data_IF_276977390024
#
_entry.id   IF_276977390024
#
_cell.length_a   1.000
_cell.length_b   1.000
_cell.length_c   1.000
_cell.angle_alpha   90.00
_cell.angle_beta   90.00
_cell.angle_gamma   90.00
#
_symmetry.space_group_name_H-M   'P 1'
#
loop_
_entity.id
_entity.type
_entity.pdbx_description
1 polymer ?
#
# COMPACT_ATOMS: atom_id res chain seq x y z
N UNK A 1 1.73 11.38 -3.18
CA UNK A 1 2.30 10.18 -3.45
C UNK A 1 0.82 9.47 -4.51
N UNK A 2 0.70 10.12 -5.43
CA UNK A 2 -0.91 9.58 -6.58
C UNK A 2 -0.70 9.59 -7.79
N UNK A 3 0.81 9.24 -8.47
CA UNK A 3 1.08 9.58 -9.98
C UNK A 3 1.45 8.66 -10.77
N UNK A 4 1.75 7.39 -10.16
CA UNK A 4 2.52 5.98 -10.66
C UNK A 4 1.63 4.70 -11.27
N UNK A 5 0.56 5.13 -11.56
CA UNK A 5 -0.29 4.91 -11.94
C UNK A 5 -1.27 4.49 -13.42
N UNK A 6 -1.20 6.06 -13.38
CA UNK A 6 -1.87 6.55 -14.57
C UNK A 6 -1.05 6.77 -15.55
N UNK A 7 -0.56 5.60 -16.40
CA UNK A 7 -0.27 5.32 -17.78
C UNK A 7 -1.17 4.86 -17.82
N UNK A 8 -2.33 5.95 -18.30
CA UNK A 8 -3.65 5.88 -19.29
C UNK A 8 -3.14 4.98 -20.87
N UNK A 9 -3.55 3.57 -20.41
CA UNK A 9 -3.24 2.72 -21.53
C UNK A 9 -3.54 4.15 -22.99
N UNK A 10 -3.12 3.78 -24.15
CA UNK A 10 -3.29 4.64 -25.23
C UNK A 10 -4.73 3.85 -25.85
N UNK A 11 -5.62 4.78 -26.32
CA UNK A 11 -6.66 3.93 -27.12
C UNK A 11 -6.76 2.73 -27.54
N UNK A 12 -6.17 3.02 -28.53
CA UNK A 12 -5.83 1.84 -29.66
C UNK A 12 -5.20 0.91 -28.67
N UNK A 13 -4.89 0.99 -27.71
CA UNK A 13 -4.12 -0.57 -27.09
C UNK A 13 -5.69 -1.28 -26.37
N UNK A 14 -5.88 -0.26 -25.50
CA UNK A 14 -7.25 -0.50 -24.76
C UNK A 14 -8.57 -1.31 -26.04
N UNK A 15 -8.59 -1.05 -27.14
CA UNK A 15 -9.58 -1.51 -28.26
C UNK A 15 -9.12 -2.90 -28.73
N UNK A 16 -7.80 -2.75 -29.12
CA UNK A 16 -7.13 -4.34 -29.19
C UNK A 16 -6.99 -5.20 -28.28
N UNK A 17 -7.22 -4.82 -26.48
CA UNK A 17 -7.23 -5.49 -26.01
C UNK A 17 -9.16 -6.05 -25.67
N UNK A 18 -9.56 -5.13 -25.57
CA UNK A 18 -11.15 -5.78 -25.70
C UNK A 18 -11.32 -6.76 -26.79
N UNK A 19 -10.93 -6.04 -28.12
CA UNK A 19 -11.15 -7.01 -29.27
C UNK A 19 -10.73 -9.19 -28.90
N UNK A 20 -9.62 -9.01 -28.29
CA UNK A 20 -8.72 -9.97 -28.33
C UNK A 20 -10.18 -10.61 -26.92
N UNK A 21 -10.13 -9.92 -26.21
CA UNK A 21 -11.27 -10.70 -25.27
C UNK A 21 -12.40 -10.62 -25.63
N UNK A 22 -13.53 -10.08 -26.37
CA UNK A 22 -14.42 -10.33 -27.45
C UNK A 22 -14.19 -11.49 -28.30
N UNK A 23 -12.93 -11.97 -29.08
CA UNK A 23 -12.76 -13.15 -30.09
C UNK A 23 -12.25 -14.46 -28.74
N UNK A 24 -12.09 -13.99 -27.71
CA UNK A 24 -11.76 -15.20 -26.36
C UNK A 24 -13.03 -15.54 -25.89
N UNK A 25 -13.90 -14.71 -25.71
CA UNK A 25 -15.55 -14.76 -24.86
C UNK A 25 -15.94 -15.60 -26.43
N UNK A 26 -16.46 -14.72 -27.49
CA UNK A 26 -17.47 -14.89 -28.42
C UNK A 26 -16.67 -15.20 -29.79
N UNK A 27 -16.61 -16.75 -29.83
CA UNK A 27 -15.22 -17.23 -30.85
C UNK A 27 -15.86 -16.79 -32.46
N UNK A 28 -17.63 -17.34 -32.12
CA UNK A 28 -18.22 -17.02 -33.53
C UNK A 28 -18.42 -15.97 -33.48
N UNK A 29 -18.12 -14.58 -33.26
CA UNK A 29 -19.11 -13.85 -33.93
C UNK A 29 -17.49 -12.73 -34.10
N UNK A 30 -17.28 -12.07 -35.09
CA UNK A 30 -16.55 -11.65 -35.75
C UNK A 30 -16.48 -10.25 -35.66
N UNK A 31 -15.97 -9.40 -35.10
CA UNK A 31 -15.77 -8.16 -34.45
C UNK A 31 -14.43 -7.56 -34.93
N UNK A 32 -14.70 -6.41 -35.63
CA UNK A 32 -14.07 -5.03 -36.12
C UNK A 32 -14.02 -3.39 -35.04
N UNK A 33 -12.80 -3.11 -34.79
CA UNK A 33 -13.14 -1.38 -34.44
C UNK A 33 -12.69 -0.61 -35.88
N UNK A 34 -13.19 0.84 -35.86
CA UNK A 34 -13.26 1.71 -36.51
C UNK A 34 -12.64 2.77 -35.09
N UNK A 35 -11.20 3.33 -35.40
CA UNK A 35 -11.25 4.32 -34.46
C UNK A 35 -11.82 5.41 -34.85
N UNK A 36 -11.66 6.79 -34.29
CA UNK A 36 -11.98 8.45 -34.62
C UNK A 36 -11.66 8.63 -35.80
N UNK A 37 -9.90 8.12 -35.52
CA UNK A 37 -9.19 8.68 -36.72
C UNK A 37 -9.55 7.68 -38.47
N UNK A 38 -10.15 7.13 -38.60
CA UNK A 38 -10.62 5.96 -39.13
C UNK A 38 -9.99 5.22 -39.61
N UNK A 39 -9.18 4.01 -38.52
CA UNK A 39 -8.46 3.17 -38.51
C UNK A 39 -9.26 2.03 -38.36
N UNK A 40 -8.79 1.11 -39.42
CA UNK A 40 -9.12 -0.20 -38.88
C UNK A 40 -8.84 -1.67 -37.71
N UNK A 41 -8.71 -1.69 -37.01
CA UNK A 41 -7.99 -2.52 -35.88
C UNK A 41 -8.85 -3.94 -35.91
N UNK A 42 -8.84 -4.97 -36.50
CA UNK A 42 -7.33 -5.16 -37.02
C UNK A 42 -7.47 -5.24 -38.28
N UNK A 43 -6.05 -4.51 -38.72
CA UNK A 43 -5.60 -4.49 -40.21
C UNK A 43 -5.63 -5.43 -40.97
N UNK A 44 -5.46 -6.95 -40.71
CA UNK A 44 -5.11 -7.99 -41.47
C UNK A 44 -6.33 -8.76 -42.09
N UNK A 45 -7.97 -7.80 -41.66
CA UNK A 45 -9.30 -8.84 -41.87
C UNK A 45 -10.06 -8.35 -41.86
N UNK A 46 -10.86 -7.66 -42.68
CA UNK A 46 -12.26 -7.55 -42.70
C UNK A 46 -13.37 -7.86 -42.27
N UNK A 47 -12.72 -9.68 -41.50
CA UNK A 47 -13.51 -10.40 -40.85
C UNK A 47 -15.13 -10.74 -41.24
N UNK A 48 -14.93 -11.23 -42.98
CA UNK A 48 -15.97 -11.29 -43.56
C UNK A 48 -16.47 -9.90 -44.41
N UNK A 49 -16.60 -8.86 -43.62
CA UNK A 49 -17.32 -7.31 -44.08
C UNK A 49 -16.51 -7.09 -45.37
N UNK A 50 -17.39 -6.72 -46.02
CA UNK A 50 -17.53 -5.82 -47.48
C UNK A 50 -16.86 -4.24 -47.29
N UNK A 51 -16.05 -3.84 -48.18
CA UNK A 51 -15.23 -2.55 -48.13
C UNK A 51 -16.69 -1.57 -47.92
N UNK A 52 -17.82 -1.59 -48.88
CA UNK A 52 -19.23 -1.07 -49.62
C UNK A 52 -19.92 -0.59 -48.09
N UNK A 53 -20.35 -2.14 -47.15
CA UNK A 53 -20.68 -2.69 -45.86
C UNK A 53 -19.97 -1.33 -44.71
N UNK A 54 -18.63 -1.33 -44.81
CA UNK A 54 -18.03 -0.20 -44.12
C UNK A 54 -18.55 0.80 -44.14
N UNK A 55 -18.53 1.42 -45.30
CA UNK A 55 -18.55 2.93 -46.00
C UNK A 55 -20.55 3.12 -45.42
N UNK A 56 -21.05 1.98 -45.48
CA UNK A 56 -22.61 2.21 -45.26
C UNK A 56 -22.76 2.78 -43.74
N UNK A 57 -22.07 1.88 -42.91
CA UNK A 57 -21.95 1.63 -41.40
C UNK A 57 -21.26 2.64 -40.44
N UNK A 58 -20.30 3.33 -41.53
CA UNK A 58 -19.21 4.81 -41.13
C UNK A 58 -19.55 5.94 -41.66
N UNK A 59 -20.56 6.12 -42.70
CA UNK A 59 -20.87 7.25 -42.97
C UNK A 59 -21.44 8.07 -42.05
N UNK A 60 -21.15 9.53 -42.13
CA UNK A 60 -21.38 10.49 -40.80
C UNK A 60 -22.75 10.81 -40.85
N UNK A 61 -23.52 10.86 -42.12
CA UNK A 61 -24.76 11.16 -42.37
C UNK A 61 -25.60 10.40 -41.29
N UNK A 62 -25.43 9.27 -40.97
CA UNK A 62 -26.60 8.60 -39.67
C UNK A 62 -25.46 8.48 -38.81
N UNK A 63 -25.02 9.15 -38.38
CA UNK A 63 -23.94 9.35 -37.23
C UNK A 63 -24.76 10.48 -36.34
N UNK A 64 -25.86 11.40 -36.18
CA UNK A 64 -26.43 12.20 -35.80
C UNK A 64 -26.84 12.02 -34.55
N UNK A 65 -26.99 11.28 -33.63
CA UNK A 65 -27.73 11.19 -32.76
C UNK A 65 -26.68 10.35 -31.22
N UNK A 66 -25.90 10.86 -30.58
CA UNK A 66 -25.06 10.64 -29.79
C UNK A 66 -26.13 9.51 -28.47
N UNK A 67 -27.29 9.35 -28.80
CA UNK A 67 -28.05 9.19 -27.95
C UNK A 67 -28.87 7.50 -27.75
N UNK A 68 -28.51 6.84 -28.89
CA UNK A 68 -28.99 5.04 -29.02
C UNK A 68 -27.88 4.73 -29.78
N UNK A 69 -26.28 4.06 -28.73
CA UNK A 69 -25.43 3.35 -29.08
C UNK A 69 -25.74 2.16 -29.86
N UNK A 70 -26.53 1.62 -30.35
CA UNK A 70 -26.42 0.40 -31.76
C UNK A 70 -27.30 0.72 -32.90
N UNK A 71 -26.69 0.47 -34.04
CA UNK A 71 -27.39 0.96 -35.31
C UNK A 71 -27.03 -0.88 -35.83
N UNK A 72 -27.86 -0.71 -36.44
CA UNK A 72 -27.98 -1.65 -37.83
C UNK A 72 -28.17 -1.83 -39.14
N UNK A 73 -27.41 -2.25 -39.71
CA UNK A 73 -27.63 -2.59 -41.44
C UNK A 73 -28.89 -2.42 -41.79
N UNK A 74 -29.06 -1.67 -42.95
CA UNK A 74 -30.47 -2.08 -43.39
C UNK A 74 -30.82 -3.64 -43.35
N UNK A 75 -29.88 -4.38 -44.31
CA UNK A 75 -29.73 -5.90 -44.39
C UNK A 75 -29.35 -6.68 -43.46
N UNK A 76 -29.84 -5.92 -42.09
CA UNK A 76 -29.37 -6.27 -40.54
C UNK A 76 -28.13 -6.83 -40.04
N UNK A 77 -27.50 -7.39 -41.31
CA UNK A 77 -26.21 -7.95 -41.38
C UNK A 77 -24.97 -7.73 -40.40
N UNK A 78 -25.05 -6.47 -40.09
CA UNK A 78 -24.11 -6.01 -39.70
C UNK A 78 -24.61 -4.97 -38.27
N UNK A 79 -23.73 -5.00 -37.26
CA UNK A 79 -24.01 -3.88 -35.89
C UNK A 79 -23.15 -3.26 -35.91
N UNK A 80 -22.89 -1.57 -35.75
CA UNK A 80 -22.37 -1.08 -35.24
C UNK A 80 -22.78 -0.54 -33.88
N UNK A 81 -21.56 -0.42 -32.62
CA UNK A 81 -21.51 0.04 -31.47
C UNK A 81 -20.68 1.12 -31.30
N UNK A 82 -21.04 1.99 -30.44
CA UNK A 82 -19.94 2.98 -30.39
C UNK A 82 -19.69 2.91 -28.73
N UNK A 83 -18.10 2.75 -28.88
CA UNK A 83 -17.54 2.92 -27.18
C UNK A 83 -17.09 3.82 -27.08
N UNK A 84 -17.70 4.96 -26.32
CA UNK A 84 -17.07 6.20 -26.12
C UNK A 84 -15.70 6.33 -25.41
N UNK A 85 -15.70 5.66 -24.17
CA UNK A 85 -14.77 5.35 -23.26
C UNK A 85 -13.23 5.26 -23.93
N UNK A 86 -13.30 4.63 -25.21
CA UNK A 86 -12.19 4.33 -26.24
C UNK A 86 -11.83 5.22 -27.47
N UNK A 87 -12.91 6.17 -27.72
CA UNK A 87 -12.89 7.37 -28.83
C UNK A 87 -13.17 5.61 -30.04
N UNK A 88 -13.77 4.74 -30.17
CA UNK A 88 -13.99 4.17 -30.98
C UNK A 88 -15.32 3.57 -31.21
N UNK A 89 -15.66 2.97 -32.57
CA UNK A 89 -17.07 2.14 -32.87
C UNK A 89 -16.88 0.82 -33.20
N UNK A 90 -17.18 0.08 -32.82
CA UNK A 90 -17.13 -1.55 -33.48
C UNK A 90 -18.21 -1.94 -34.23
N UNK A 91 -17.49 -2.56 -34.95
CA UNK A 91 -18.68 -3.23 -35.99
C UNK A 91 -18.28 -4.76 -35.84
N UNK A 92 -19.62 -5.46 -35.92
CA UNK A 92 -20.44 -6.72 -35.76
C UNK A 92 -20.70 -7.34 -36.96
N UNK A 93 -19.91 -8.59 -37.40
CA UNK A 93 -20.24 -9.29 -38.61
C UNK A 93 -21.47 -10.24 -37.86
N UNK A 94 -22.48 -10.20 -38.39
CA UNK A 94 -23.29 -11.61 -38.05
C UNK A 94 -24.54 -12.21 -39.08
N UNK A 95 -24.18 -13.35 -38.89
CA UNK A 95 -25.13 -14.06 -39.93
C UNK A 95 -26.13 -14.18 -38.99
N UNK A 96 -27.50 -13.13 -39.78
CA UNK A 96 -28.56 -13.85 -39.08
C UNK A 96 -29.77 -15.12 -38.38
N UNK A 97 -28.92 -16.30 -39.18
CA UNK A 97 -29.91 -17.37 -38.25
C UNK A 97 -30.16 -17.64 -37.56
N UNK A 98 -28.76 -17.12 -36.12
CA UNK A 98 -29.20 -17.94 -35.04
C UNK A 98 -29.30 -16.94 -33.89
N UNK A 99 -29.71 -15.46 -34.00
CA UNK A 99 -29.96 -14.13 -32.93
C UNK A 99 -30.86 -13.36 -33.54
N UNK A 100 -31.45 -12.99 -32.66
CA UNK A 100 -32.38 -11.94 -32.39
C UNK A 100 -31.75 -10.53 -32.55
N UNK A 101 -32.04 -9.57 -32.82
CA UNK A 101 -31.19 -8.44 -32.58
C UNK A 101 -31.11 -7.95 -31.42
N UNK A 102 -32.38 -8.04 -30.32
CA UNK A 102 -32.68 -7.98 -29.04
C UNK A 102 -31.80 -8.43 -28.09
N UNK A 103 -31.64 -9.40 -28.80
CA UNK A 103 -30.73 -10.44 -27.80
C UNK A 103 -29.10 -10.27 -28.17
N UNK A 104 -28.77 -10.15 -29.48
CA UNK A 104 -27.67 -9.57 -30.04
C UNK A 104 -27.05 -8.27 -28.35
N UNK A 105 -27.91 -7.13 -29.19
CA UNK A 105 -27.78 -5.94 -28.11
C UNK A 105 -27.60 -6.49 -26.52
N UNK A 106 -27.89 -7.33 -25.81
CA UNK A 106 -28.14 -7.79 -24.83
C UNK A 106 -26.74 -8.31 -24.36
N UNK A 107 -26.30 -9.62 -25.09
CA UNK A 107 -24.94 -9.73 -25.26
C UNK A 107 -24.19 -8.86 -25.27
N UNK A 108 -23.81 -8.23 -26.42
CA UNK A 108 -22.89 -7.66 -26.23
C UNK A 108 -22.70 -6.20 -25.67
N UNK A 109 -23.83 -5.33 -24.36
CA UNK A 109 -24.07 -5.21 -23.87
C UNK A 109 -23.48 -5.55 -22.19
N UNK A 110 -23.82 -7.15 -22.08
CA UNK A 110 -23.39 -7.97 -20.95
C UNK A 110 -22.08 -8.14 -21.31
N UNK A 111 -21.68 -8.36 -22.73
CA UNK A 111 -20.14 -8.19 -22.57
C UNK A 111 -18.68 -7.38 -22.68
N UNK A 112 -19.46 -6.50 -22.82
CA UNK A 112 -18.47 -5.12 -22.60
C UNK A 112 -18.61 -4.95 -21.01
N UNK A 113 -19.94 -5.21 -20.64
CA UNK A 113 -19.88 -4.98 -19.25
C UNK A 113 -18.86 -5.93 -18.52
N UNK A 114 -19.03 -7.24 -18.86
CA UNK A 114 -18.13 -8.11 -18.48
C UNK A 114 -16.75 -7.94 -18.50
N UNK A 115 -15.69 -7.51 -19.41
CA UNK A 115 -14.68 -6.87 -19.70
C UNK A 115 -14.20 -5.25 -19.08
N UNK A 116 -15.12 -4.78 -18.92
CA UNK A 116 -15.16 -3.64 -17.75
C UNK A 116 -14.52 -4.01 -16.41
N UNK A 117 -16.19 -5.34 -16.14
CA UNK A 117 -15.97 -5.47 -14.79
C UNK A 117 -14.77 -6.42 -14.56
N UNK A 118 -13.83 -7.18 -15.20
CA UNK A 118 -12.30 -7.85 -15.47
C UNK A 118 -11.28 -6.93 -15.52
N UNK A 119 -11.26 -6.02 -15.98
CA UNK A 119 -10.23 -4.51 -16.39
C UNK A 119 -10.00 -4.25 -14.87
N UNK A 120 -11.22 -4.25 -14.30
CA UNK A 120 -11.17 -3.39 -12.85
C UNK A 120 -10.82 -3.92 -12.18
N UNK A 121 -11.04 -5.58 -12.20
CA UNK A 121 -10.66 -6.55 -11.08
C UNK A 121 -8.98 -6.89 -10.83
N UNK A 122 -8.37 -7.01 -12.29
CA UNK A 122 -7.41 -7.02 -12.46
C UNK A 122 -6.39 -5.86 -11.90
N UNK A 123 -7.31 -4.69 -12.34
CA UNK A 123 -5.84 -3.48 -11.63
C UNK A 123 -6.35 -3.36 -10.01
N UNK A 124 -7.13 -3.81 -9.39
CA UNK A 124 -7.67 -4.08 -7.96
C UNK A 124 -6.55 -5.08 -7.89
N UNK A 125 -6.59 -6.09 -8.16
CA UNK A 125 -5.73 -7.15 -7.91
C UNK A 125 -4.14 -6.79 -8.18
N UNK A 126 -4.15 -6.40 -8.42
CA UNK A 126 -2.63 -5.57 -8.95
C UNK A 126 -2.15 -4.67 -7.35
N UNK A 127 -3.23 -3.55 -7.30
CA UNK A 127 -3.49 -3.25 -6.12
C UNK A 127 -2.83 -3.70 -5.41
N UNK A 128 -3.72 -4.77 -4.54
CA UNK A 128 -3.65 -5.35 -3.32
C UNK A 128 -2.43 -6.16 -3.28
N UNK A 129 -1.82 -7.04 -4.47
CA UNK A 129 -0.64 -7.32 -4.27
C UNK A 129 0.46 -6.53 -3.95
N UNK A 130 0.53 -5.31 -4.53
CA UNK A 130 1.69 -3.91 -4.45
C UNK A 130 1.87 -3.64 -2.97
N UNK A 131 0.39 -3.27 -2.25
CA UNK A 131 -0.11 -3.08 -1.32
C UNK A 131 0.42 -3.53 -0.06
N UNK A 132 0.11 -5.15 -0.21
CA UNK A 132 0.91 -6.18 0.91
C UNK A 132 2.02 -6.24 0.81
N UNK A 133 2.92 -6.51 -0.34
CA UNK A 133 3.93 -6.23 -0.73
C UNK A 133 4.85 -5.10 -0.07
N UNK A 134 4.21 -3.84 0.04
CA UNK A 134 4.61 -3.07 1.01
C UNK A 134 4.24 -2.94 2.56
N UNK A 135 3.18 -3.60 3.16
CA UNK A 135 2.91 -3.80 4.03
C UNK A 135 4.22 -4.73 4.61
N UNK A 136 4.10 -5.97 3.76
CA UNK A 136 5.20 -6.74 4.37
C UNK A 136 6.33 -6.17 4.91
N UNK A 137 6.92 -5.07 4.36
CA UNK A 137 8.39 -4.72 4.07
C UNK A 137 8.14 -3.83 5.47
N UNK A 138 7.00 -2.90 5.44
CA UNK A 138 7.02 -2.20 6.47
C UNK A 138 6.62 -2.98 7.69
N UNK A 139 6.29 -3.82 8.07
CA UNK A 139 5.98 -4.95 9.09
C UNK A 139 7.17 -5.19 9.68
N UNK A 140 8.28 -5.80 8.55
CA UNK A 140 9.63 -6.65 9.21
C UNK A 140 10.87 -5.46 9.58
N UNK A 141 11.25 -4.19 8.76
CA UNK A 141 11.38 -3.36 9.29
C UNK A 141 11.23 -3.03 10.41
N UNK A 142 9.69 -3.11 10.70
CA UNK A 142 9.03 -2.65 12.45
C UNK A 142 9.61 -3.41 13.49
N UNK A 143 9.58 -4.65 12.90
CA UNK A 143 9.80 -6.11 13.97
C UNK A 143 11.67 -5.66 14.21
N UNK A 144 12.21 -5.38 13.22
CA UNK A 144 13.73 -5.92 13.43
C UNK A 144 13.77 -4.48 14.52
N UNK A 145 13.29 -3.30 13.68
CA UNK A 145 13.22 -2.02 15.45
C UNK A 145 13.07 -2.30 16.23
N UNK A 146 12.02 -2.85 16.41
CA UNK A 146 11.10 -3.27 17.77
C UNK A 146 12.33 -4.39 18.52
N UNK A 147 13.00 -5.35 17.81
CA UNK A 147 13.55 -6.08 18.45
C UNK A 147 14.88 -5.39 19.16
N UNK A 148 15.65 -4.64 18.16
CA UNK A 148 16.69 -3.75 18.02
C UNK A 148 16.53 -2.71 19.30
N UNK A 149 15.51 -2.31 19.64
CA UNK A 149 15.40 -1.62 20.86
C UNK A 149 15.09 -2.24 22.23
N UNK A 150 14.32 -3.67 22.20
CA UNK A 150 14.27 -4.13 23.49
C UNK A 150 15.68 -4.76 23.80
N UNK A 151 16.69 -4.80 22.64
CA UNK A 151 18.18 -5.53 23.16
C UNK A 151 18.72 -4.26 23.96
N UNK A 152 18.84 -2.96 23.10
CA UNK A 152 19.29 -1.75 23.68
C UNK A 152 18.57 -1.26 25.16
N UNK A 153 17.33 -1.19 25.29
CA UNK A 153 16.53 -1.43 26.67
C UNK A 153 17.26 -2.33 27.55
N UNK A 154 17.45 -3.64 27.48
CA UNK A 154 18.07 -4.65 28.35
C UNK A 154 18.99 -4.68 28.35
N UNK A 155 20.47 -3.88 27.38
CA UNK A 155 21.68 -3.55 27.79
C UNK A 155 21.80 -2.40 28.61
N UNK A 156 20.64 -1.53 28.67
CA UNK A 156 21.15 -0.02 29.00
C UNK A 156 20.80 -0.54 30.76
N UNK A 157 19.85 -1.34 30.64
CA UNK A 157 18.99 -1.66 31.97
C UNK A 157 20.11 -2.39 33.15
N UNK A 158 20.80 -3.48 32.27
CA UNK A 158 22.30 -4.23 32.94
C UNK A 158 23.12 -3.07 33.32
N UNK A 159 23.46 -2.25 32.50
CA UNK A 159 24.69 -1.26 32.80
C UNK A 159 24.17 -0.13 34.00
N UNK A 160 23.16 0.37 33.93
CA UNK A 160 22.38 0.68 35.32
C UNK A 160 23.08 0.15 36.57
N UNK A 161 21.98 -1.47 36.52
CA UNK A 161 22.23 -1.67 37.75
C UNK A 161 23.33 -2.06 37.93
N UNK A 162 24.19 -2.87 37.33
CA UNK A 162 25.95 -2.96 37.68
C UNK A 162 26.47 -1.23 38.10
N UNK A 163 26.12 -0.48 37.88
CA UNK A 163 26.81 1.25 38.52
C UNK A 163 25.88 0.86 39.69
N UNK A 164 24.85 0.61 39.91
CA UNK A 164 23.96 0.85 41.15
C UNK A 164 24.53 0.23 42.08
N UNK A 165 24.97 -1.02 41.63
CA UNK A 165 25.30 -2.06 42.48
C UNK A 165 26.82 -1.49 43.14
N UNK A 166 27.60 -1.13 42.44
CA UNK A 166 29.02 -0.75 42.69
C UNK A 166 29.02 0.77 43.63
N UNK A 167 27.78 1.44 43.05
CA UNK A 167 27.74 2.59 43.36
C UNK A 167 27.71 2.35 45.27
N UNK A 168 26.32 1.49 45.49
CA UNK A 168 25.73 0.83 46.54
C UNK A 168 26.94 0.53 47.37
N UNK A 169 28.18 -0.77 46.67
CA UNK A 169 29.06 -1.05 47.54
C UNK A 169 29.99 -0.08 48.32
N UNK A 170 30.41 1.10 46.91
CA UNK A 170 31.13 1.91 47.69
C UNK A 170 31.03 2.96 48.99
N UNK A 171 29.42 3.27 48.74
CA UNK A 171 28.97 4.18 49.88
C UNK A 171 28.70 2.98 50.85
N UNK A 172 28.43 2.16 51.11
CA UNK A 172 29.03 1.26 51.88
C UNK A 172 30.34 0.98 52.89
N UNK A 173 31.23 1.37 52.01
CA UNK A 173 32.56 1.19 52.63
C UNK A 173 32.74 1.89 52.96
N UNK A 174 32.58 3.65 52.46
CA UNK A 174 32.88 4.99 52.93
C UNK A 174 31.74 5.01 53.75
N UNK A 175 30.35 4.61 54.84
CA UNK A 175 29.56 4.92 55.65
C UNK A 175 30.40 4.13 56.27
N UNK A 176 31.16 3.18 56.11
CA UNK A 176 31.52 1.96 57.35
C UNK A 176 33.31 3.12 57.81
N UNK A 177 33.89 3.48 57.26
CA UNK A 177 35.08 4.38 57.21
C UNK A 177 34.72 5.24 57.86
N UNK A 178 33.64 6.26 57.93
CA UNK A 178 33.63 7.48 58.21
C UNK A 178 33.05 7.58 59.79
N UNK A 179 32.20 6.05 59.65
CA UNK A 179 31.62 5.71 61.16
C UNK A 179 32.68 5.61 61.56
N UNK A 180 33.22 4.77 61.22
CA UNK A 180 34.77 4.43 62.29
C UNK A 180 35.51 5.52 62.73
N UNK A 181 35.87 6.32 62.11
CA UNK A 181 36.50 7.69 62.18
C UNK A 181 35.57 8.87 63.30
N UNK A 182 34.84 8.97 63.06
CA UNK A 182 33.48 9.51 64.06
C UNK A 182 33.09 8.85 64.98
N UNK A 183 33.69 7.36 65.28
CA UNK A 183 33.57 7.05 66.85
C UNK A 183 34.72 7.10 67.26
N UNK A 184 35.77 7.19 66.65
CA UNK A 184 37.53 7.33 67.31
C UNK A 184 37.50 8.71 67.95
N UNK A 185 36.77 9.70 67.16
CA UNK A 185 36.80 10.93 67.42
C UNK A 185 36.16 11.45 68.45
N UNK A 186 34.79 10.67 68.85
CA UNK A 186 33.82 10.82 69.81
C UNK A 186 34.65 9.91 71.00
N UNK A 187 35.10 9.21 70.74
CA UNK A 187 36.09 8.51 72.26
C UNK A 187 37.31 9.21 72.50
N UNK A 188 38.23 9.90 71.85
CA UNK A 188 39.13 10.52 72.01
C UNK A 188 38.90 12.30 72.53
N UNK A 189 37.50 12.82 72.38
CA UNK A 189 36.36 14.00 72.87
C UNK A 189 36.37 13.26 74.30
N UNK A 190 36.04 12.06 74.29
CA UNK A 190 34.96 11.85 75.68
C UNK A 190 36.25 11.52 76.54
N UNK A 191 37.34 11.17 76.16
CA UNK A 191 38.06 10.82 76.78
C UNK A 191 38.70 11.89 77.51
N UNK A 192 39.20 12.82 76.85
CA UNK A 192 39.88 15.01 76.87
C UNK A 192 38.67 14.99 78.05
N UNK A 193 37.36 14.51 78.04
CA UNK A 193 36.50 15.24 78.72
C UNK A 193 36.83 14.75 79.96
N UNK A 194 36.80 13.86 80.26
CA UNK A 194 37.10 13.02 81.53
C UNK A 194 38.43 13.47 82.18
N UNK A 195 39.82 13.20 81.31
CA UNK A 195 40.42 13.23 81.84
C UNK A 195 40.79 15.48 82.40
N UNK A 196 40.30 16.39 81.38
CA UNK A 196 39.99 17.64 82.40
C UNK A 196 39.09 17.35 83.06
N UNK A 197 38.20 16.76 83.88
CA UNK A 197 37.15 16.77 84.65
C UNK A 197 38.22 16.30 86.28
N UNK A 198 38.94 14.86 85.60
CA UNK A 198 39.77 14.60 87.23
C UNK A 198 40.50 15.80 87.42
N UNK A 199 41.40 16.40 86.36
CA UNK A 199 42.16 17.23 86.84
C UNK A 199 41.84 18.09 87.59
N UNK A 200 40.30 18.97 87.32
CA UNK A 200 39.92 19.98 87.70
C UNK A 200 39.46 19.53 89.36
N UNK A 201 38.87 18.08 89.39
CA UNK A 201 38.77 17.48 90.57
C UNK A 201 39.71 17.67 91.66
N UNK A 202 41.08 17.35 90.65
CA UNK A 202 42.49 16.75 92.17
C UNK A 202 42.97 18.45 92.35
N UNK A 203 42.75 19.16 90.80
CA UNK A 203 43.12 20.76 91.61
C UNK A 203 42.26 21.39 92.62
N UNK A 204 41.08 21.40 92.50
CA UNK A 204 39.97 21.54 93.67
C UNK A 204 40.37 20.90 94.92
N UNK A 205 40.81 19.62 94.95
CA UNK A 205 40.75 19.34 95.93
C UNK A 205 42.19 20.02 96.75
N UNK A 206 43.42 20.01 95.91
CA UNK A 206 44.56 20.71 96.15
C UNK A 206 44.01 22.12 96.90
N UNK A 207 43.78 22.82 96.14
CA UNK A 207 42.92 24.22 96.43
C UNK A 207 42.17 24.10 98.34
N UNK A 208 41.98 23.31 98.25
CA UNK A 208 40.98 23.40 99.54
C UNK A 208 41.59 22.93 100.78
N UNK A 209 42.75 22.04 100.75
CA UNK A 209 43.74 21.50 101.79
C UNK A 209 44.78 22.59 102.01
#
# INVERSE_FOLDING_TARGET
MTTLFNMAASPAALIKDLLLYLQETLPDIAVLAVTDEGQLIPEEGLAGLSKEAIAELVDPVVHVSHDKGMWFSSDKKYLSLAVPSMLSTLLLATDHRNFSPDGLSSLMTLALRSYQDHKENEQLHKKIIIQRNQFTRKFQVLETKHQEMLEEAQRSYRMVHEQQELYSKTLKSEIESQTKELRKSKMAAEQASIAKSQFLASMSHEIRT
#
